data_IF_931091778195
#
_entry.id   IF_931091778195
#
_cell.length_a   1.000
_cell.length_b   1.000
_cell.length_c   1.000
_cell.angle_alpha   90.00
_cell.angle_beta   90.00
_cell.angle_gamma   90.00
#
_symmetry.space_group_name_H-M   'P 1'
#
loop_
_entity.id
_entity.type
_entity.pdbx_description
1 polymer ?
#
# COMPACT_ATOMS: atom_id res chain seq x y z
N UNK A 1 22.10 33.52 -43.86
CA UNK A 1 22.70 32.53 -42.52
C UNK A 1 21.42 31.62 -41.42
N UNK A 2 21.10 30.71 -41.92
CA UNK A 2 20.03 30.09 -41.11
C UNK A 2 20.57 29.08 -40.39
N UNK A 3 20.40 29.75 -38.69
CA UNK A 3 20.89 28.46 -37.59
C UNK A 3 19.81 27.73 -37.51
N UNK A 4 20.14 26.52 -37.56
CA UNK A 4 20.09 24.92 -37.13
C UNK A 4 19.39 25.24 -35.72
N UNK A 5 17.91 24.55 -35.13
CA UNK A 5 17.54 24.72 -34.12
C UNK A 5 18.27 22.66 -33.12
N UNK A 6 18.68 23.77 -32.11
CA UNK A 6 19.54 22.57 -31.40
C UNK A 6 18.64 21.27 -30.63
N UNK A 7 19.01 20.80 -30.98
CA UNK A 7 18.19 19.12 -30.27
C UNK A 7 18.49 19.22 -28.82
N UNK A 8 17.53 19.20 -28.24
CA UNK A 8 17.65 18.75 -26.53
C UNK A 8 17.96 17.55 -26.30
N UNK A 9 18.88 17.16 -26.25
CA UNK A 9 19.09 15.79 -25.73
C UNK A 9 18.87 15.50 -24.17
N UNK A 10 17.97 14.77 -24.01
CA UNK A 10 16.58 14.30 -22.79
C UNK A 10 18.53 13.11 -22.39
N UNK A 11 18.95 13.82 -21.11
CA UNK A 11 19.88 12.66 -20.33
C UNK A 11 19.03 11.98 -19.52
N UNK A 12 19.11 10.89 -20.07
CA UNK A 12 18.62 9.47 -19.45
C UNK A 12 19.58 9.59 -17.93
N UNK A 13 18.56 9.78 -16.62
CA UNK A 13 19.62 9.22 -15.64
C UNK A 13 20.16 8.30 -15.33
N UNK A 14 20.81 7.31 -15.78
CA UNK A 14 21.46 6.27 -15.36
C UNK A 14 21.52 6.13 -14.05
N UNK A 15 20.62 5.39 -13.32
CA UNK A 15 20.78 5.05 -11.82
C UNK A 15 21.93 4.24 -11.80
N UNK A 16 23.14 4.56 -11.06
CA UNK A 16 24.06 3.74 -10.46
C UNK A 16 24.15 2.33 -10.38
N UNK A 17 24.21 1.41 -10.73
CA UNK A 17 23.91 -0.29 -9.65
C UNK A 17 24.53 -0.41 -8.73
N UNK A 18 23.90 -0.25 -7.30
CA UNK A 18 24.39 -0.18 -6.43
C UNK A 18 24.61 -1.96 -5.90
N UNK A 19 25.53 -2.03 -6.43
CA UNK A 19 26.47 -3.88 -6.24
C UNK A 19 25.96 -4.78 -4.88
N UNK A 20 26.16 -3.35 -3.54
CA UNK A 20 25.99 -4.11 -2.45
C UNK A 20 24.41 -4.27 -2.04
N UNK A 21 23.27 -3.82 -2.72
CA UNK A 21 22.15 -4.10 -2.19
C UNK A 21 21.54 -4.99 -3.81
N UNK A 22 22.55 -5.97 -3.85
CA UNK A 22 21.39 -7.17 -5.12
C UNK A 22 19.78 -7.36 -5.00
N UNK A 23 19.20 -6.75 -6.42
CA UNK A 23 17.66 -6.60 -6.38
C UNK A 23 17.33 -8.57 -6.13
N UNK A 24 16.26 -8.33 -5.20
CA UNK A 24 15.67 -9.90 -4.78
C UNK A 24 14.85 -10.04 -5.63
N UNK A 25 14.45 -9.14 -6.24
CA UNK A 25 13.16 -9.37 -8.10
C UNK A 25 14.02 -9.20 -9.01
N UNK A 26 13.35 -10.57 -10.09
CA UNK A 26 13.82 -10.70 -11.60
C UNK A 26 12.72 -9.36 -12.40
N UNK A 27 12.93 -8.88 -13.19
CA UNK A 27 11.98 -8.09 -13.89
C UNK A 27 10.92 -8.94 -14.32
N UNK A 28 10.73 -9.99 -14.42
CA UNK A 28 9.39 -11.15 -14.88
C UNK A 28 8.66 -11.05 -13.19
N UNK A 29 9.21 -11.29 -12.14
CA UNK A 29 8.51 -11.36 -11.16
C UNK A 29 8.05 -9.56 -10.86
N UNK A 30 8.73 -8.27 -11.19
CA UNK A 30 7.78 -7.45 -11.14
C UNK A 30 6.97 -6.93 -11.83
N UNK A 31 7.03 -7.37 -13.00
CA UNK A 31 6.09 -7.77 -14.09
C UNK A 31 4.95 -8.43 -13.52
N UNK A 32 5.04 -9.51 -12.63
CA UNK A 32 3.80 -10.39 -12.51
C UNK A 32 3.17 -9.74 -11.54
N UNK A 33 4.08 -8.98 -10.16
CA UNK A 33 3.18 -7.96 -9.21
C UNK A 33 2.63 -7.08 -9.82
N UNK A 34 3.00 -6.33 -11.07
CA UNK A 34 3.00 -5.14 -11.73
C UNK A 34 0.98 -5.69 -11.65
N UNK A 35 1.06 -6.74 -12.57
CA UNK A 35 -0.73 -7.38 -13.14
C UNK A 35 -1.29 -7.66 -11.49
N UNK A 36 -0.58 -8.12 -10.32
CA UNK A 36 -1.59 -8.57 -9.71
C UNK A 36 -1.89 -7.34 -8.83
N UNK A 37 -1.47 -6.14 -8.47
CA UNK A 37 -1.56 -4.77 -7.61
C UNK A 37 -2.73 -4.01 -8.72
N UNK A 38 -2.34 -4.27 -10.00
CA UNK A 38 -3.36 -3.43 -11.10
C UNK A 38 -4.79 -4.13 -10.76
N UNK A 39 -4.80 -5.37 -11.03
CA UNK A 39 -5.73 -5.88 -10.52
C UNK A 39 -6.95 -6.00 -9.22
N UNK A 40 -5.58 -5.74 -7.71
CA UNK A 40 -6.34 -5.30 -6.76
C UNK A 40 -6.64 -3.50 -6.65
N UNK A 41 -5.94 -2.98 -7.45
CA UNK A 41 -6.04 -1.36 -7.41
C UNK A 41 -7.44 -0.92 -7.92
N UNK A 42 -8.03 -2.37 -9.13
CA UNK A 42 -9.42 -2.00 -9.47
C UNK A 42 -10.53 -3.02 -8.35
N UNK A 43 -9.94 -3.65 -8.02
CA UNK A 43 -11.43 -4.19 -6.88
C UNK A 43 -11.50 -3.31 -5.53
N UNK A 44 -10.30 -2.58 -5.42
CA UNK A 44 -10.32 -1.35 -4.60
C UNK A 44 -11.15 -0.02 -5.15
N UNK A 45 -10.92 0.07 -6.23
CA UNK A 45 -11.66 1.10 -6.78
C UNK A 45 -13.48 1.15 -6.80
N UNK A 46 -13.56 -0.38 -7.22
CA UNK A 46 -14.98 -0.62 -7.11
C UNK A 46 -15.20 -0.66 -5.66
N UNK A 47 -14.34 -1.06 -4.75
CA UNK A 47 -15.35 -1.32 -3.40
C UNK A 47 -15.20 0.08 -2.89
N UNK A 48 -14.15 0.45 -2.93
CA UNK A 48 -14.33 2.39 -2.05
C UNK A 48 -15.70 2.88 -2.49
N UNK A 49 -15.91 2.93 -3.83
CA UNK A 49 -17.02 3.76 -4.32
C UNK A 49 -18.25 3.00 -4.00
N UNK A 50 -18.73 2.29 -3.66
CA UNK A 50 -19.69 1.08 -3.56
C UNK A 50 -19.98 2.13 -1.31
N UNK A 51 -18.48 1.23 -1.07
CA UNK A 51 -18.62 2.07 0.39
C UNK A 51 -18.82 3.43 0.12
N UNK A 52 -18.23 4.06 0.47
CA UNK A 52 -18.33 5.43 0.17
C UNK A 52 -19.08 6.50 -0.14
N UNK A 53 -20.03 5.93 -1.60
CA UNK A 53 -20.81 6.37 -2.14
C UNK A 53 -20.14 7.73 -3.25
N UNK A 54 -18.76 7.48 -3.34
CA UNK A 54 -18.24 8.69 -4.30
C UNK A 54 -17.72 8.07 -5.35
N UNK A 55 -17.55 8.05 -6.24
CA UNK A 55 -16.30 7.79 -7.36
C UNK A 55 -15.04 7.74 -6.96
N UNK A 56 -14.65 6.69 -6.65
CA UNK A 56 -12.83 6.41 -5.72
C UNK A 56 -12.42 5.75 -7.18
N UNK A 57 -11.50 6.17 -7.56
CA UNK A 57 -10.33 5.41 -8.55
C UNK A 57 -8.87 5.57 -8.00
N UNK A 58 -9.22 4.05 -7.75
CA UNK A 58 -6.78 3.94 -7.41
C UNK A 58 -6.51 3.40 -8.50
N UNK A 59 -4.91 3.51 -8.56
CA UNK A 59 -4.38 2.87 -9.45
C UNK A 59 -2.91 2.63 -8.86
N UNK A 60 -2.71 1.65 -9.20
CA UNK A 60 -0.99 1.26 -9.30
C UNK A 60 0.14 2.98 -10.07
N UNK A 61 0.69 3.07 -8.24
CA UNK A 61 1.59 3.92 -9.36
C UNK A 61 2.63 3.48 -9.43
N UNK A 62 3.58 2.58 -8.80
CA UNK A 62 5.10 2.20 -8.90
C UNK A 62 5.07 0.73 -7.51
N UNK A 63 6.10 -0.04 -8.18
CA UNK A 63 6.34 -0.99 -7.66
C UNK A 63 8.02 -1.06 -7.14
N UNK A 64 7.92 -0.63 -5.80
CA UNK A 64 9.82 -0.33 -5.60
C UNK A 64 10.25 -1.57 -4.31
N UNK A 65 11.62 -1.97 -4.78
CA UNK A 65 12.38 -2.92 -3.39
C UNK A 65 12.88 -1.80 -3.11
N UNK A 66 13.21 -1.61 -1.91
CA UNK A 66 13.46 -0.91 -0.73
C UNK A 66 14.10 -1.90 0.38
N UNK A 67 15.23 -1.57 1.36
CA UNK A 67 15.48 -2.05 2.54
C UNK A 67 14.61 -1.60 3.34
N UNK A 68 14.37 -2.41 4.57
CA UNK A 68 13.18 -2.31 5.59
C UNK A 68 13.52 -1.04 6.36
N UNK A 69 15.07 -0.77 6.75
CA UNK A 69 15.35 0.19 7.30
C UNK A 69 14.89 1.69 6.21
N UNK A 70 15.10 1.99 5.64
CA UNK A 70 14.16 2.67 4.18
C UNK A 70 13.12 3.01 4.45
N UNK A 71 12.05 1.76 4.27
CA UNK A 71 10.88 1.76 4.67
C UNK A 71 10.53 2.61 5.78
N UNK A 72 10.90 2.10 7.27
CA UNK A 72 10.66 2.36 8.43
C UNK A 72 11.16 3.90 8.65
N UNK A 73 12.02 4.38 8.25
CA UNK A 73 12.82 5.99 8.35
C UNK A 73 11.29 6.93 7.24
N UNK A 74 10.85 6.20 6.68
CA UNK A 74 10.03 6.70 5.40
C UNK A 74 8.61 7.15 5.73
N UNK A 75 8.37 6.53 7.01
CA UNK A 75 6.78 6.38 7.74
C UNK A 75 6.40 7.56 8.38
N UNK A 76 5.22 8.28 8.26
CA UNK A 76 5.01 9.39 9.14
C UNK A 76 4.64 8.86 10.61
N UNK A 77 4.55 10.02 11.49
CA UNK A 77 4.38 9.83 12.78
C UNK A 77 3.22 9.23 12.97
N UNK A 78 1.76 9.72 12.20
CA UNK A 78 0.52 9.14 12.41
C UNK A 78 0.18 8.84 10.97
N UNK A 79 0.19 7.58 11.00
CA UNK A 79 -1.02 6.47 10.05
C UNK A 79 -1.65 5.44 9.91
N UNK A 80 -2.55 5.28 9.62
CA UNK A 80 -3.25 4.05 9.79
C UNK A 80 -2.44 2.70 8.56
N UNK A 81 -2.20 1.47 9.53
CA UNK A 81 -1.62 0.85 9.09
C UNK A 81 -2.28 -0.60 9.85
N UNK A 82 -2.71 -1.41 8.81
CA UNK A 82 -3.49 -2.91 8.61
C UNK A 82 -1.72 -3.70 8.85
N UNK A 83 -2.37 -4.96 9.61
CA UNK A 83 -1.14 -5.77 9.67
C UNK A 83 -2.32 -6.79 9.35
N UNK A 84 -1.85 -7.65 7.94
CA UNK A 84 -2.51 -8.96 6.99
C UNK A 84 -1.57 -9.72 6.89
N UNK A 85 -1.97 -10.65 7.99
CA UNK A 85 -1.31 -11.87 7.34
C UNK A 85 -2.23 -12.65 6.03
N UNK A 86 -0.82 -13.45 5.25
CA UNK A 86 -1.31 -13.85 3.86
C UNK A 86 -2.35 -15.15 3.91
N UNK A 87 -1.55 -15.91 5.20
CA UNK A 87 -2.64 -17.49 5.16
C UNK A 87 -1.73 -18.01 4.31
N UNK A 88 -0.56 -18.12 3.80
CA UNK A 88 0.03 -19.02 2.61
C UNK A 88 0.08 -20.39 3.16
N UNK A 89 -0.86 -21.70 2.79
CA UNK A 89 -0.77 -22.87 2.79
C UNK A 89 0.52 -23.61 2.54
N UNK A 90 1.73 -22.94 2.55
CA UNK A 90 3.01 -23.70 2.47
C UNK A 90 3.53 -23.55 3.54
N UNK A 91 4.10 -25.12 4.16
CA UNK A 91 4.98 -25.34 5.10
C UNK A 91 6.32 -25.02 4.97
N UNK A 92 6.58 -24.71 3.90
CA UNK A 92 8.48 -24.05 3.93
C UNK A 92 8.46 -22.45 4.57
N UNK A 93 7.19 -22.21 4.26
CA UNK A 93 6.74 -20.34 4.72
C UNK A 93 6.02 -19.94 6.09
N UNK A 94 7.23 -19.39 6.88
CA UNK A 94 6.50 -19.38 8.23
C UNK A 94 5.61 -17.95 8.62
N UNK A 95 6.13 -17.01 8.09
CA UNK A 95 5.22 -15.45 8.65
C UNK A 95 5.42 -14.91 6.96
N UNK A 96 3.88 -14.32 7.00
CA UNK A 96 4.21 -13.79 5.19
C UNK A 96 2.91 -12.66 5.36
N UNK A 97 3.59 -11.55 6.25
CA UNK A 97 2.75 -10.44 6.07
C UNK A 97 3.05 -9.45 5.75
N UNK A 98 2.15 -8.50 5.35
CA UNK A 98 1.54 -7.45 4.17
C UNK A 98 1.35 -6.46 5.39
N UNK A 99 1.69 -5.09 4.83
CA UNK A 99 1.19 -3.99 5.28
C UNK A 99 0.56 -3.10 4.73
N UNK A 100 -0.74 -3.11 4.62
CA UNK A 100 -1.68 -2.28 4.26
C UNK A 100 -1.79 -0.57 4.76
N UNK A 101 -1.11 0.17 4.37
CA UNK A 101 -0.51 1.88 4.70
C UNK A 101 -1.70 2.49 4.29
N UNK A 102 -2.19 3.77 4.78
CA UNK A 102 -3.02 4.50 4.26
C UNK A 102 -2.92 5.67 4.93
N UNK A 103 -2.46 6.90 4.55
CA UNK A 103 -2.41 8.52 5.26
C UNK A 103 -3.71 8.75 5.77
N UNK A 104 -3.71 9.40 6.62
CA UNK A 104 -4.03 10.48 7.95
C UNK A 104 -5.15 10.85 7.47
N UNK A 105 -4.65 11.78 5.97
CA UNK A 105 -5.73 12.92 5.03
C UNK A 105 -6.68 11.94 4.59
N UNK A 106 -6.34 10.90 3.74
CA UNK A 106 -7.35 9.45 3.45
C UNK A 106 -8.16 9.18 4.12
N UNK A 107 -7.45 8.61 5.38
CA UNK A 107 -8.57 7.92 6.11
C UNK A 107 -9.53 8.45 7.05
N UNK A 108 -9.33 9.68 7.41
CA UNK A 108 -10.15 11.11 7.76
C UNK A 108 -10.98 11.20 6.84
N UNK A 109 -10.61 11.34 5.72
CA UNK A 109 -12.08 11.57 4.30
C UNK A 109 -12.61 10.62 4.21
N UNK A 110 -12.14 9.42 4.70
CA UNK A 110 -13.00 7.83 4.49
C UNK A 110 -13.82 7.97 5.25
N UNK A 111 -13.84 8.12 6.93
CA UNK A 111 -14.52 8.51 8.31
C UNK A 111 -15.23 9.43 8.32
N UNK A 112 -15.16 10.63 8.11
CA UNK A 112 -16.02 11.60 7.81
C UNK A 112 -17.35 11.20 6.49
N UNK A 113 -17.29 10.31 5.43
CA UNK A 113 -18.01 9.96 4.48
C UNK A 113 -18.97 8.77 5.23
N UNK A 114 -17.99 7.57 5.74
CA UNK A 114 -18.74 6.81 6.56
C UNK A 114 -19.91 7.54 7.74
N UNK A 115 -19.20 8.52 8.54
CA UNK A 115 -20.55 9.29 9.64
C UNK A 115 -21.20 10.20 8.86
N UNK A 116 -21.76 10.23 7.12
CA UNK A 116 -22.59 10.94 6.45
C UNK A 116 -22.15 11.84 6.44
N UNK A 117 -20.62 12.39 6.45
CA UNK A 117 -20.56 13.82 5.73
C UNK A 117 -20.29 13.88 4.32
N UNK A 118 -19.61 14.86 3.97
CA UNK A 118 -18.98 15.22 2.56
C UNK A 118 -17.75 14.57 1.84
N UNK A 119 -17.49 14.23 2.96
CA UNK A 119 -15.58 14.02 2.64
C UNK A 119 -14.62 14.64 2.28
N UNK A 120 -14.56 16.04 3.28
CA UNK A 120 -13.92 17.14 2.48
C UNK A 120 -12.23 16.80 2.77
N UNK A 121 -11.23 17.05 2.25
CA UNK A 121 -10.10 16.90 2.49
C UNK A 121 -9.60 17.99 4.05
N UNK A 122 -9.14 17.29 4.98
CA UNK A 122 -8.96 17.61 5.79
C UNK A 122 -7.09 17.37 6.42
N UNK A 123 -5.95 18.19 6.61
CA UNK A 123 -5.03 17.64 6.68
C UNK A 123 -5.15 17.78 8.55
N UNK A 124 -5.22 16.49 9.41
CA UNK A 124 -5.47 16.23 10.60
C UNK A 124 -4.06 15.72 10.96
N UNK A 125 -3.34 16.17 11.69
CA UNK A 125 -1.96 15.65 12.39
C UNK A 125 -2.61 15.41 14.00
N UNK A 126 -3.53 14.45 14.08
CA UNK A 126 -3.50 13.58 15.54
C UNK A 126 -3.60 12.33 15.43
N UNK A 127 -4.24 11.59 16.70
CA UNK A 127 -3.82 9.71 17.05
C UNK A 127 -4.95 10.09 16.49
N UNK A 128 -5.55 8.75 16.42
CA UNK A 128 -7.08 8.01 16.01
C UNK A 128 -7.44 7.71 17.46
N UNK A 129 -9.04 8.08 17.36
CA UNK A 129 -9.39 7.35 18.36
C UNK A 129 -10.02 6.34 18.20
N UNK A 130 -10.34 5.62 19.48
CA UNK A 130 -10.82 4.48 19.38
C UNK A 130 -11.94 3.81 18.30
N UNK A 131 -12.72 4.83 18.13
CA UNK A 131 -14.72 5.12 17.33
C UNK A 131 -13.47 4.73 15.88
N UNK A 132 -13.07 5.63 15.64
CA UNK A 132 -12.17 6.05 14.53
C UNK A 132 -11.60 4.68 13.99
N UNK A 133 -10.48 3.99 14.78
CA UNK A 133 -10.02 2.94 14.76
C UNK A 133 -11.14 1.51 14.53
N UNK A 134 -12.09 1.25 15.19
CA UNK A 134 -13.46 0.49 14.73
C UNK A 134 -13.94 0.54 13.57
N UNK A 135 -14.15 1.82 12.96
CA UNK A 135 -15.10 2.12 12.08
C UNK A 135 -13.99 1.77 10.99
N UNK A 136 -12.32 2.41 11.16
CA UNK A 136 -11.53 1.66 9.46
C UNK A 136 -11.29 0.28 9.81
N UNK A 137 -10.89 -0.54 11.25
CA UNK A 137 -10.87 -2.31 10.91
C UNK A 137 -11.83 -2.62 9.92
N UNK A 138 -13.06 -2.57 9.59
CA UNK A 138 -14.31 -3.22 8.40
C UNK A 138 -13.56 -2.65 7.96
N UNK A 139 -13.25 -1.50 7.35
CA UNK A 139 -12.64 -0.93 5.79
C UNK A 139 -11.02 -1.96 5.59
N UNK A 140 -10.60 -1.71 6.90
CA UNK A 140 -9.06 -2.24 6.44
C UNK A 140 -9.19 -4.04 6.36
N UNK A 141 -10.24 -4.92 6.92
CA UNK A 141 -10.02 -5.91 6.92
C UNK A 141 -11.25 -6.52 5.53
N UNK A 142 -12.08 -5.93 4.58
CA UNK A 142 -12.40 -6.00 3.31
C UNK A 142 -11.10 -5.83 2.34
N UNK A 143 -10.57 -4.52 2.82
CA UNK A 143 -9.31 -4.38 1.77
C UNK A 143 -8.20 -5.28 1.82
N UNK A 144 -8.23 -6.54 3.34
CA UNK A 144 -7.40 -7.58 3.16
C UNK A 144 -7.71 -8.34 2.71
N UNK A 145 -8.86 -8.73 2.92
CA UNK A 145 -9.59 -9.83 1.81
C UNK A 145 -9.82 -9.53 0.82
N UNK A 146 -9.85 -8.54 0.08
CA UNK A 146 -9.43 -8.56 -1.46
C UNK A 146 -8.43 -8.69 -2.05
N UNK A 147 -7.45 -8.67 -1.53
CA UNK A 147 -6.25 -9.51 -2.03
C UNK A 147 -6.20 -10.91 -2.62
N UNK A 148 -7.06 -11.70 -2.10
CA UNK A 148 -7.46 -12.88 -2.31
C UNK A 148 -7.49 -12.98 -4.12
N UNK A 149 -8.52 -12.59 -4.93
CA UNK A 149 -8.66 -12.66 -5.81
C UNK A 149 -7.29 -12.22 -7.03
N UNK A 150 -6.73 -11.19 -6.79
CA UNK A 150 -5.32 -10.65 -7.54
C UNK A 150 -4.59 -11.78 -7.75
N UNK A 151 -4.19 -12.98 -6.32
CA UNK A 151 -3.45 -13.62 -5.82
C UNK A 151 -3.73 -14.94 -6.50
N UNK A 152 -5.18 -15.39 -6.37
CA UNK A 152 -5.70 -16.27 -6.52
C UNK A 152 -4.96 -17.77 -7.80
N UNK A 153 -4.65 -16.95 -9.09
CA UNK A 153 -3.94 -17.55 -10.53
C UNK A 153 -2.76 -17.92 -10.04
N UNK A 154 -1.78 -17.18 -8.90
CA UNK A 154 -0.50 -17.64 -8.36
C UNK A 154 0.13 -18.71 -6.89
N UNK A 155 -0.72 -18.14 -6.73
CA UNK A 155 -0.78 -18.70 -4.98
C UNK A 155 -1.76 -18.82 -4.07
N UNK A 156 -2.41 -20.10 -3.53
CA UNK A 156 -3.25 -20.46 -2.85
C UNK A 156 -2.83 -19.52 -1.10
N UNK A 157 -3.87 -18.92 -0.90
CA UNK A 157 -3.54 -17.90 0.47
C UNK A 157 -5.06 -17.57 0.71
N UNK A 158 -4.97 -17.18 1.95
CA UNK A 158 -6.47 -16.84 2.70
C UNK A 158 -6.05 -15.66 3.89
N UNK A 159 -6.26 -14.40 3.26
CA UNK A 159 -5.51 -13.02 4.01
C UNK A 159 -6.56 -12.90 5.38
N UNK A 160 -5.99 -12.25 5.87
CA UNK A 160 -6.56 -11.78 7.30
C UNK A 160 -5.65 -10.64 7.63
N UNK A 161 -7.07 -9.93 8.41
CA UNK A 161 -6.61 -8.61 9.02
C UNK A 161 -5.89 -8.95 10.40
N UNK A 162 -4.61 -9.18 10.50
CA UNK A 162 -4.29 -9.12 12.19
C UNK A 162 -4.31 -8.43 13.61
N UNK A 163 -4.21 -7.28 12.77
CA UNK A 163 -4.20 -5.65 13.98
C UNK A 163 -4.33 -4.44 12.72
N UNK A 164 -4.38 -3.86 13.36
CA UNK A 164 -4.56 -2.35 13.16
C UNK A 164 -3.41 -1.61 14.04
N UNK A 165 -2.04 -0.81 13.63
CA UNK A 165 -0.95 0.17 14.59
C UNK A 165 -1.83 1.71 13.60
N UNK A 166 -1.80 2.93 14.62
CA UNK A 166 -1.35 4.01 14.31
C UNK A 166 -0.12 4.52 14.32
N UNK A 167 0.80 4.10 15.15
CA UNK A 167 2.18 4.42 15.30
C UNK A 167 3.19 3.84 14.52
N UNK A 168 4.00 4.32 13.78
CA UNK A 168 4.88 3.50 13.03
C UNK A 168 5.88 3.32 13.98
N UNK A 169 6.25 3.97 14.65
CA UNK A 169 7.44 3.28 15.60
C UNK A 169 7.19 1.86 16.45
N UNK A 170 5.79 1.21 16.24
CA UNK A 170 5.81 -0.53 16.59
C UNK A 170 6.23 -0.67 15.35
N UNK A 171 5.52 -0.51 14.09
CA UNK A 171 6.39 -1.60 13.55
C UNK A 171 7.74 -1.73 13.10
N UNK A 172 8.53 -0.88 13.73
CA UNK A 172 10.02 -0.45 13.88
C UNK A 172 10.36 -1.93 14.54
N UNK A 173 9.81 -2.41 15.79
CA UNK A 173 10.13 -3.51 16.57
C UNK A 173 10.14 -4.95 16.15
N UNK A 174 8.80 -4.89 14.76
CA UNK A 174 8.35 -6.13 14.13
C UNK A 174 9.72 -6.93 13.69
N UNK A 175 10.22 -6.41 12.79
CA UNK A 175 11.70 -6.02 11.89
C UNK A 175 12.90 -6.84 12.55
N UNK A 176 12.72 -7.03 13.84
CA UNK A 176 14.48 -7.24 14.39
C UNK A 176 14.17 -8.50 15.12
N UNK A 177 13.81 -9.71 14.90
CA UNK A 177 14.08 -10.86 14.87
C UNK A 177 14.46 -11.64 13.64
#
# INVERSE_FOLDING_TARGET
AQGTPGQKMIKEKVKEYDFRAPKKFTKEQIKVLDGIFENYARLLSSYLTGLLRLYCRVSLVNIEEQRYSEFNNALPDYVLMGMVDMGIKNEEVSETNVIIQISNTITFTMIDRLLGGRGEYRDVNRDFTEIEITIMNDVMNSMANLLYEPWASHIDLEPKLIGIETNSRVVQTIGHE
#
